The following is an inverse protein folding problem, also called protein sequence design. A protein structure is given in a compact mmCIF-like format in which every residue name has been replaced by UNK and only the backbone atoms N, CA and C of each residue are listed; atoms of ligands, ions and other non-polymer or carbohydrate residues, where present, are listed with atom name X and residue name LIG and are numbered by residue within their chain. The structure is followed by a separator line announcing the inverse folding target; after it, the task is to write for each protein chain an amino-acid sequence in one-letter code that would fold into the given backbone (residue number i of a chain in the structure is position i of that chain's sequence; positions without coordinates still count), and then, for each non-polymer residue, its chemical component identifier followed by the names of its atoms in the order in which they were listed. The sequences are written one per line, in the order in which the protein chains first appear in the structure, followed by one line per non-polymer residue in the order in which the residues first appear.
data_IF_101628288619
#
_entry.id   IF_101628288619
#
_cell.length_a   1.000
_cell.length_b   1.000
_cell.length_c   1.000
_cell.angle_alpha   90.00
_cell.angle_beta   90.00
_cell.angle_gamma   90.00
#
_symmetry.space_group_name_H-M   'P 1'
#
loop_
_entity.id
_entity.type
_entity.pdbx_description
1 polymer ?
#
# COMPACT_ATOMS: atom_id res chain seq x y z
N UNK A 1 -17.10 52.05 -29.53
CA UNK A 1 -16.58 50.63 -28.75
C UNK A 1 -17.74 50.25 -27.76
N UNK A 2 -19.28 51.02 -27.92
CA UNK A 2 -19.99 50.61 -27.40
C UNK A 2 -21.07 49.71 -27.72
N UNK A 3 -21.06 48.90 -29.01
CA UNK A 3 -21.44 48.09 -29.74
C UNK A 3 -20.96 46.93 -29.47
N UNK A 4 -20.15 46.38 -28.58
CA UNK A 4 -19.55 45.53 -28.48
C UNK A 4 -20.04 44.88 -27.36
N UNK A 5 -20.65 45.49 -25.91
CA UNK A 5 -21.35 45.38 -24.68
C UNK A 5 -22.72 45.14 -25.16
N UNK A 6 -23.46 45.48 -26.21
CA UNK A 6 -25.29 44.69 -25.91
C UNK A 6 -25.17 43.61 -26.73
N UNK A 7 -23.65 43.07 -27.40
CA UNK A 7 -24.26 41.79 -28.13
C UNK A 7 -23.91 40.91 -26.73
N UNK A 8 -23.52 41.36 -25.84
CA UNK A 8 -23.24 40.43 -24.50
C UNK A 8 -24.31 40.45 -23.52
N UNK A 9 -25.43 41.07 -23.93
CA UNK A 9 -26.53 41.37 -22.97
C UNK A 9 -27.53 40.06 -23.47
N UNK A 10 -27.42 40.65 -24.49
CA UNK A 10 -28.61 39.65 -25.50
C UNK A 10 -28.69 38.96 -25.82
N UNK A 11 -27.24 37.88 -25.61
CA UNK A 11 -27.65 36.22 -24.86
C UNK A 11 -27.74 36.01 -23.81
N UNK A 12 -27.83 36.93 -23.44
CA UNK A 12 -28.47 36.74 -21.41
C UNK A 12 -29.59 36.77 -21.26
N UNK A 13 -29.81 37.71 -22.29
CA UNK A 13 -31.53 37.93 -22.00
C UNK A 13 -32.77 37.04 -22.56
N UNK A 14 -32.12 36.06 -23.17
CA UNK A 14 -32.46 35.24 -24.00
C UNK A 14 -33.90 34.17 -23.00
N UNK A 15 -33.57 34.32 -21.76
CA UNK A 15 -34.54 33.35 -20.96
C UNK A 15 -34.93 34.80 -19.99
N UNK A 16 -36.29 34.17 -19.33
CA UNK A 16 -37.35 34.70 -18.54
C UNK A 16 -36.19 35.09 -17.40
N UNK A 17 -36.40 36.07 -16.27
CA UNK A 17 -35.63 35.89 -14.93
C UNK A 17 -36.51 34.25 -14.01
N UNK A 18 -37.37 34.64 -14.20
CA UNK A 18 -37.89 32.86 -13.39
C UNK A 18 -37.38 31.89 -14.63
N UNK A 19 -37.79 31.40 -15.81
CA UNK A 19 -36.92 30.90 -16.21
C UNK A 19 -35.30 30.27 -15.51
N UNK A 20 -34.44 31.41 -15.48
CA UNK A 20 -33.37 31.35 -14.83
C UNK A 20 -32.91 31.14 -13.37
N UNK A 21 -33.73 31.71 -12.70
CA UNK A 21 -34.48 31.22 -11.66
C UNK A 21 -34.80 29.67 -11.30
N UNK A 22 -35.19 29.35 -11.72
CA UNK A 22 -35.97 27.64 -12.01
C UNK A 22 -34.79 27.00 -12.37
N UNK A 23 -34.11 27.20 -13.88
CA UNK A 23 -32.86 26.68 -13.86
C UNK A 23 -31.75 26.26 -12.86
N UNK A 24 -31.00 27.20 -11.73
CA UNK A 24 -30.40 27.77 -10.87
C UNK A 24 -31.14 26.31 -9.79
N UNK A 25 -32.31 26.55 -9.68
CA UNK A 25 -32.61 25.71 -8.59
C UNK A 25 -32.73 24.25 -9.01
N UNK A 26 -32.98 24.07 -10.58
CA UNK A 26 -32.63 22.17 -10.87
C UNK A 26 -30.82 22.14 -10.43
N UNK A 27 -30.25 23.10 -10.86
CA UNK A 27 -28.58 23.00 -10.65
C UNK A 27 -28.08 22.57 -9.46
N UNK A 28 -28.88 23.28 -8.45
CA UNK A 28 -28.86 22.79 -7.19
C UNK A 28 -29.17 21.52 -6.50
N UNK A 29 -30.25 21.37 -6.62
CA UNK A 29 -30.98 20.01 -6.42
C UNK A 29 -30.36 19.05 -7.32
N UNK A 30 -29.87 19.16 -8.43
CA UNK A 30 -28.94 18.11 -8.85
C UNK A 30 -27.87 17.91 -8.31
N UNK A 31 -26.78 19.08 -7.91
CA UNK A 31 -25.98 18.57 -7.51
C UNK A 31 -25.71 17.79 -6.04
N UNK A 32 -26.87 18.84 -5.23
CA UNK A 32 -27.13 18.08 -3.53
C UNK A 32 -28.43 17.76 -3.55
N UNK A 33 -29.12 17.39 -4.62
CA UNK A 33 -30.15 15.85 -4.29
C UNK A 33 -30.04 15.15 -4.29
N UNK A 34 -30.64 13.83 -4.50
CA UNK A 34 -30.74 12.52 -4.82
C UNK A 34 -29.53 12.05 -4.87
N UNK A 35 -29.18 12.60 -6.09
CA UNK A 35 -28.23 11.74 -7.25
C UNK A 35 -26.42 11.76 -6.04
N UNK A 36 -26.66 13.01 -5.22
CA UNK A 36 -25.10 12.77 -4.65
C UNK A 36 -25.39 11.56 -3.71
N UNK A 37 -26.22 11.42 -3.03
CA UNK A 37 -26.83 10.35 -1.45
C UNK A 37 -26.64 9.02 -2.13
N UNK A 38 -26.92 8.45 -3.62
CA UNK A 38 -26.95 7.28 -4.07
C UNK A 38 -25.32 7.02 -3.97
N UNK A 39 -24.62 7.53 -3.99
CA UNK A 39 -23.09 7.07 -3.79
C UNK A 39 -23.04 6.69 -2.63
N UNK A 40 -23.78 7.46 -1.26
CA UNK A 40 -23.37 6.97 0.12
C UNK A 40 -24.02 5.66 0.20
N UNK A 41 -25.31 5.24 -0.32
CA UNK A 41 -26.28 4.25 -0.12
C UNK A 41 -25.35 2.78 -1.13
N UNK A 42 -24.89 3.24 -1.97
CA UNK A 42 -24.33 2.13 -2.73
C UNK A 42 -23.54 1.54 -2.16
N UNK A 43 -22.52 2.40 -1.25
CA UNK A 43 -20.96 2.37 -0.06
C UNK A 43 -21.67 1.73 1.05
N UNK A 44 -23.18 2.31 1.66
CA UNK A 44 -23.71 1.36 2.95
C UNK A 44 -24.13 -0.18 2.70
N UNK A 45 -24.95 -0.20 1.03
CA UNK A 45 -25.56 -0.94 0.71
C UNK A 45 -24.29 -2.55 0.66
N UNK A 46 -23.05 -2.44 -0.29
CA UNK A 46 -22.35 -2.97 -0.15
C UNK A 46 -21.21 -3.44 1.18
N UNK A 47 -21.33 -2.63 2.23
CA UNK A 47 -20.56 -2.53 3.73
C UNK A 47 -21.56 -3.23 4.65
N UNK A 48 -23.00 -3.54 4.14
CA UNK A 48 -23.94 -4.21 4.80
C UNK A 48 -24.04 -5.75 4.16
N UNK A 49 -24.09 -5.72 3.03
CA UNK A 49 -23.84 -7.24 2.09
C UNK A 49 -22.49 -7.87 2.79
N UNK A 50 -21.20 -7.41 2.51
CA UNK A 50 -20.14 -8.10 3.42
C UNK A 50 -20.44 -8.40 4.27
N UNK A 51 -21.00 -7.50 5.52
CA UNK A 51 -21.25 -7.61 7.15
C UNK A 51 -21.62 -9.04 7.46
N UNK A 52 -23.06 -8.65 6.45
CA UNK A 52 -24.01 -9.57 7.50
C UNK A 52 -23.95 -11.11 6.54
N UNK A 53 -23.58 -10.96 5.09
CA UNK A 53 -23.41 -12.69 4.33
C UNK A 53 -22.07 -13.32 4.17
N UNK A 54 -21.27 -12.23 4.18
CA UNK A 54 -19.48 -12.62 4.77
C UNK A 54 -18.94 -12.81 6.38
N UNK A 55 -18.88 -12.72 6.96
CA UNK A 55 -18.89 -12.36 8.27
C UNK A 55 -18.00 -11.67 8.18
N UNK A 56 -17.29 -10.46 7.36
CA UNK A 56 -15.90 -9.73 7.46
C UNK A 56 -16.30 -8.28 8.22
N UNK A 57 -15.76 -7.74 8.85
CA UNK A 57 -15.87 -6.56 9.97
C UNK A 57 -15.85 -5.30 8.83
N UNK A 58 -17.22 -4.68 9.82
CA UNK A 58 -17.71 -3.46 8.99
C UNK A 58 -16.46 -2.41 9.14
N UNK A 59 -15.61 -2.21 8.13
CA UNK A 59 -14.88 -0.76 8.04
C UNK A 59 -14.25 -0.85 6.56
N UNK A 60 -14.21 0.54 5.83
CA UNK A 60 -14.37 0.52 4.56
C UNK A 60 -13.24 -0.68 4.16
N UNK A 61 -12.04 -0.04 4.90
CA UNK A 61 -10.92 -1.46 4.25
C UNK A 61 -11.57 -3.11 4.25
N UNK A 62 -12.91 -3.20 4.73
CA UNK A 62 -13.63 -4.61 4.42
C UNK A 62 -14.57 -4.62 3.06
N UNK A 63 -15.00 -4.02 2.69
CA UNK A 63 -14.96 -3.58 1.58
C UNK A 63 -13.88 -3.72 0.51
N UNK A 64 -12.84 -3.53 1.19
CA UNK A 64 -11.59 -3.72 0.33
C UNK A 64 -10.72 -4.93 1.51
N UNK A 65 -11.63 -5.73 2.21
CA UNK A 65 -10.72 -6.71 3.03
C UNK A 65 -10.69 -7.69 1.92
N UNK A 66 -10.58 -7.94 0.87
CA UNK A 66 -9.55 -8.49 -0.29
C UNK A 66 -8.74 -7.80 -0.80
N UNK A 67 -8.43 -6.72 -0.62
CA UNK A 67 -7.66 -5.26 -0.87
C UNK A 67 -6.68 -4.57 -0.04
N UNK A 68 -7.20 -4.67 1.22
CA UNK A 68 -6.38 -4.05 2.49
C UNK A 68 -5.88 -5.15 3.62
N UNK A 69 -4.58 -5.54 3.50
CA UNK A 69 -4.16 -6.60 4.57
C UNK A 69 -3.51 -5.93 5.87
N UNK A 70 -2.50 -6.72 5.96
CA UNK A 70 -1.53 -6.27 7.22
C UNK A 70 -1.21 -4.48 7.57
N UNK A 71 -1.67 -4.19 8.78
CA UNK A 71 -2.08 -2.44 9.07
C UNK A 71 -0.78 -2.25 9.13
N UNK A 72 0.41 -2.61 9.37
CA UNK A 72 2.06 -2.14 9.67
C UNK A 72 2.58 -0.26 8.34
N UNK A 73 2.31 -1.62 7.05
CA UNK A 73 3.10 -1.20 6.44
C UNK A 73 2.12 -0.25 5.13
N UNK A 74 0.83 -0.13 5.91
CA UNK A 74 -0.73 0.36 5.35
C UNK A 74 0.19 2.06 5.11
N UNK A 75 0.49 2.62 6.50
CA UNK A 75 0.52 4.31 6.68
C UNK A 75 1.94 4.67 6.77
N UNK A 76 2.93 3.67 7.04
CA UNK A 76 4.84 3.98 6.67
C UNK A 76 4.77 4.31 4.56
N UNK A 77 4.22 3.46 3.70
CA UNK A 77 4.25 3.51 2.39
C UNK A 77 3.80 5.20 2.14
N UNK A 78 2.78 5.51 2.63
CA UNK A 78 2.29 7.22 2.42
C UNK A 78 3.34 8.44 2.68
N UNK A 79 4.19 8.05 3.41
CA UNK A 79 5.12 9.07 4.02
C UNK A 79 6.68 8.53 3.34
N UNK A 80 6.63 7.02 2.90
CA UNK A 80 7.76 6.36 2.83
C UNK A 80 7.71 5.21 1.47
N UNK A 81 6.59 6.20 0.57
CA UNK A 81 6.55 4.69 -0.79
C UNK A 81 7.91 4.36 -1.30
N UNK A 82 9.28 5.42 -1.16
CA UNK A 82 10.55 4.77 -1.55
C UNK A 82 11.19 2.97 -0.93
N UNK A 83 10.26 3.04 0.34
CA UNK A 83 10.58 1.63 0.99
C UNK A 83 9.77 0.50 0.23
N UNK A 84 8.51 0.63 0.43
CA UNK A 84 8.31 -1.02 -0.01
C UNK A 84 8.35 -1.02 -1.92
N UNK A 85 8.50 -0.01 -2.71
CA UNK A 85 8.99 -0.24 -3.87
C UNK A 85 10.21 -0.13 -4.25
N UNK A 86 11.40 0.05 -3.70
CA UNK A 86 12.78 0.13 -3.91
C UNK A 86 12.79 -1.57 -3.14
N UNK A 87 12.35 -2.02 -2.20
CA UNK A 87 12.39 -3.24 -1.76
C UNK A 87 11.64 -4.33 -2.77
N UNK A 88 10.60 -4.13 -3.34
CA UNK A 88 10.01 -4.99 -4.88
C UNK A 88 10.90 -4.73 -5.82
N UNK A 89 11.67 -3.54 -5.97
CA UNK A 89 12.55 -3.07 -7.38
C UNK A 89 13.86 -3.82 -7.34
N UNK A 90 14.37 -3.88 -6.37
CA UNK A 90 15.79 -4.77 -6.14
C UNK A 90 15.78 -6.17 -6.20
N UNK A 91 14.38 -6.78 -5.43
CA UNK A 91 14.05 -8.20 -5.86
C UNK A 91 13.39 -8.43 -8.02
N UNK A 92 12.90 -7.45 -8.38
CA UNK A 92 12.48 -7.73 -9.62
C UNK A 92 14.02 -7.48 -10.57
N UNK A 93 15.24 -6.58 -10.13
CA UNK A 93 15.99 -6.05 -10.81
C UNK A 93 17.35 -7.03 -10.59
N UNK A 94 16.78 -8.02 -9.46
CA UNK A 94 18.25 -8.78 -9.01
C UNK A 94 19.45 -7.57 -8.43
N UNK A 95 19.25 -6.35 -7.88
CA UNK A 95 20.06 -5.20 -8.03
C UNK A 95 19.69 -4.99 -6.64
N UNK A 96 20.92 -4.48 -5.73
CA UNK A 96 20.40 -4.58 -4.35
C UNK A 96 19.65 -3.05 -3.68
N UNK A 97 18.87 -3.98 -3.05
CA UNK A 97 17.94 -3.46 -2.59
C UNK A 97 17.82 -1.40 -1.80
N UNK A 98 19.34 -1.48 -1.28
CA UNK A 98 19.36 0.09 -1.04
C UNK A 98 19.79 1.13 -2.19
N UNK A 99 20.28 0.57 -3.52
CA UNK A 99 20.28 1.58 -4.49
C UNK A 99 18.90 1.84 -4.74
N UNK A 100 17.92 1.10 -5.09
CA UNK A 100 16.67 1.31 -5.29
C UNK A 100 16.13 2.40 -4.53
N UNK A 101 16.07 2.04 -3.28
CA UNK A 101 15.78 3.23 -2.51
C UNK A 101 16.04 4.40 -1.98
N UNK A 102 17.65 4.61 -2.35
CA UNK A 102 18.21 5.84 -2.34
C UNK A 102 17.64 6.50 -3.95
N UNK A 103 17.58 6.03 -4.85
CA UNK A 103 17.29 6.92 -6.52
C UNK A 103 15.88 7.06 -6.23
N UNK A 104 14.92 6.49 -5.30
CA UNK A 104 13.47 6.75 -5.26
C UNK A 104 13.15 7.84 -3.89
N UNK A 105 13.92 7.73 -3.01
CA UNK A 105 13.96 8.82 -2.09
C UNK A 105 14.44 10.33 -2.21
N UNK A 106 15.55 10.27 -3.39
CA UNK A 106 16.30 11.30 -3.93
C UNK A 106 14.71 12.68 -4.27
N UNK A 107 14.32 11.63 -5.32
CA UNK A 107 13.50 12.52 -6.00
C UNK A 107 12.13 12.66 -5.32
N UNK A 108 11.71 11.37 -4.58
CA UNK A 108 10.53 11.93 -3.86
C UNK A 108 10.27 12.96 -2.99
N UNK A 109 11.65 13.13 -2.21
CA UNK A 109 12.16 14.38 -1.07
C UNK A 109 12.12 15.98 -1.67
N UNK A 110 12.70 15.33 -3.14
CA UNK A 110 13.01 17.01 -3.63
C UNK A 110 11.99 17.35 -4.29
N UNK A 111 10.76 16.54 -4.59
CA UNK A 111 9.86 17.44 -5.07
C UNK A 111 9.26 18.05 -3.89
N UNK A 112 9.04 17.54 -3.00
CA UNK A 112 8.65 17.93 -1.06
C UNK A 112 9.23 19.18 -1.40
N UNK A 113 10.66 18.94 -1.32
CA UNK A 113 11.76 20.36 -0.87
C UNK A 113 11.03 21.54 -1.75
N UNK A 114 10.94 21.04 -3.03
CA UNK A 114 11.25 21.93 -4.26
C UNK A 114 9.71 22.44 -4.00
N UNK A 115 8.55 22.18 -3.75
CA UNK A 115 7.18 22.41 -3.57
C UNK A 115 7.22 23.54 -2.48
N UNK A 116 7.80 23.66 -1.27
CA UNK A 116 8.43 24.22 -0.35
C UNK A 116 8.84 25.67 -0.49
N UNK A 117 9.64 25.45 -1.54
CA UNK A 117 11.14 27.07 -2.01
C UNK A 117 10.29 27.41 -2.96
N UNK A 118 9.09 26.84 -3.52
CA UNK A 118 8.63 27.71 -4.46
C UNK A 118 8.02 29.26 -3.87
N UNK A 119 8.15 29.52 -2.84
CA UNK A 119 7.84 30.99 -2.22
C UNK A 119 8.92 31.73 -3.02
N UNK A 120 9.99 31.16 -2.80
CA UNK A 120 11.15 32.35 -3.32
C UNK A 120 10.93 32.37 -4.87
N UNK A 121 10.27 31.70 -5.63
CA UNK A 121 10.29 31.44 -7.24
C UNK A 121 9.68 30.63 -8.00
N UNK A 122 8.66 31.08 -8.40
CA UNK A 122 7.36 30.14 -9.16
C UNK A 122 7.55 29.12 -9.68
N UNK A 123 8.71 29.12 -10.90
CA UNK A 123 9.72 28.56 -11.25
C UNK A 123 10.31 26.88 -11.01
N UNK A 124 10.66 26.77 -9.64
CA UNK A 124 10.71 25.32 -8.99
C UNK A 124 9.73 24.65 -8.96
N UNK A 125 8.60 25.11 -8.65
CA UNK A 125 7.43 24.61 -8.62
C UNK A 125 7.40 23.40 -10.06
N UNK A 126 7.47 23.65 -11.19
CA UNK A 126 7.50 23.16 -12.08
C UNK A 126 8.65 22.11 -12.40
N UNK A 127 9.84 22.84 -11.55
CA UNK A 127 10.92 21.68 -11.70
C UNK A 127 10.34 20.29 -10.35
N UNK A 128 9.99 20.63 -9.55
CA UNK A 128 8.90 20.04 -8.50
C UNK A 128 8.09 18.73 -9.02
N UNK A 129 7.19 19.44 -10.45
CA UNK A 129 6.50 18.77 -10.82
C UNK A 129 6.81 17.69 -11.79
N UNK A 130 7.95 17.70 -12.44
CA UNK A 130 8.57 16.95 -13.14
C UNK A 130 9.80 15.49 -12.81
N UNK A 131 10.36 16.18 -11.63
CA UNK A 131 10.58 15.02 -10.39
C UNK A 131 9.78 14.14 -10.23
N UNK A 132 8.06 14.66 -9.53
CA UNK A 132 7.46 13.83 -9.49
C UNK A 132 7.02 12.83 -10.51
N UNK A 133 6.71 13.37 -11.71
CA UNK A 133 6.31 12.51 -12.73
C UNK A 133 7.49 11.61 -13.00
N UNK A 134 8.93 11.46 -13.01
CA UNK A 134 9.96 10.86 -12.70
C UNK A 134 9.21 9.91 -11.69
N UNK A 135 9.69 10.15 -10.89
CA UNK A 135 9.16 9.17 -9.47
C UNK A 135 7.57 8.22 -10.22
N UNK A 136 6.86 8.59 -10.46
CA UNK A 136 5.63 8.41 -10.94
C UNK A 136 5.91 7.05 -12.09
N UNK A 137 6.97 7.57 -12.95
CA UNK A 137 7.29 6.59 -14.21
C UNK A 137 8.02 5.52 -13.71
N UNK A 138 8.85 5.86 -12.87
CA UNK A 138 9.72 4.65 -12.17
C UNK A 138 8.92 4.25 -11.65
N UNK A 139 8.13 4.22 -10.57
CA UNK A 139 7.21 2.71 -9.67
C UNK A 139 6.08 2.37 -11.15
N UNK A 140 6.14 3.39 -12.16
CA UNK A 140 5.01 2.20 -13.32
C UNK A 140 5.96 1.43 -13.69
N UNK A 141 7.18 1.97 -14.17
CA UNK A 141 8.44 0.83 -14.78
C UNK A 141 8.36 -0.28 -13.83
N UNK A 142 8.62 -0.19 -12.60
CA UNK A 142 8.72 -1.53 -11.50
C UNK A 142 7.63 -2.16 -11.87
N UNK A 143 6.30 -1.88 -11.40
CA UNK A 143 4.97 -2.64 -11.62
C UNK A 143 4.43 -2.84 -12.95
N UNK A 144 5.43 -2.83 -13.94
CA UNK A 144 4.78 -3.39 -15.18
C UNK A 144 5.85 -4.66 -15.64
N UNK A 145 7.17 -3.92 -15.15
CA UNK A 145 8.06 -5.32 -14.33
C UNK A 145 7.53 -6.71 -13.42
N UNK A 146 6.90 -6.27 -12.78
CA UNK A 146 6.27 -7.40 -11.53
C UNK A 146 4.69 -8.17 -12.66
N UNK A 147 4.13 -7.17 -13.00
CA UNK A 147 3.01 -8.06 -14.03
C UNK A 147 3.80 -8.81 -15.14
N UNK A 148 4.67 -8.59 -15.89
CA UNK A 148 5.29 -9.67 -16.55
C UNK A 148 5.57 -10.94 -15.77
N UNK A 149 6.72 -10.40 -15.02
CA UNK A 149 7.10 -11.93 -14.15
C UNK A 149 5.91 -12.58 -13.35
N UNK A 150 4.66 -11.96 -12.81
CA UNK A 150 3.93 -12.31 -12.70
C UNK A 150 2.12 -13.59 -13.52
N UNK A 151 2.24 -12.85 -14.69
CA UNK A 151 1.45 -13.12 -16.04
C UNK A 151 0.11 -11.94 -15.63
N UNK A 152 0.07 -11.19 -15.12
CA UNK A 152 -1.18 -10.51 -14.67
C UNK A 152 -1.95 -9.76 -15.79
N UNK A 153 -3.21 -9.86 -15.90
CA UNK A 153 -3.73 -9.22 -16.99
C UNK A 153 -3.69 -7.94 -16.78
N UNK A 154 -2.97 -7.08 -17.33
CA UNK A 154 -3.25 -5.02 -17.74
C UNK A 154 -2.29 -4.20 -18.22
N UNK A 155 -2.57 -2.72 -18.09
CA UNK A 155 -1.43 -2.42 -18.98
C UNK A 155 -0.85 -1.41 -18.19
N UNK A 156 0.25 -0.26 -19.08
CA UNK A 156 0.51 0.11 -18.63
C UNK A 156 0.10 1.67 -18.15
N UNK A 157 -1.22 2.15 -18.59
CA UNK A 157 -1.84 2.90 -17.83
C UNK A 157 -2.54 2.76 -16.99
N UNK A 158 -2.86 1.42 -16.95
CA UNK A 158 -3.01 1.42 -15.08
C UNK A 158 -2.73 1.59 -14.15
N UNK A 159 -1.06 1.10 -14.31
CA UNK A 159 0.20 1.29 -13.41
C UNK A 159 0.17 2.62 -13.33
N UNK A 160 0.01 3.58 -14.23
CA UNK A 160 0.62 5.21 -14.32
C UNK A 160 -0.55 5.47 -13.97
N UNK A 161 -1.70 5.10 -13.75
CA UNK A 161 -3.29 6.40 -12.59
C UNK A 161 -2.79 5.43 -11.43
N UNK A 162 -2.80 4.60 -11.40
CA UNK A 162 -2.56 3.66 -9.65
C UNK A 162 -0.99 4.45 -8.85
N UNK A 163 -0.01 4.34 -10.10
CA UNK A 163 0.80 5.20 -9.03
C UNK A 163 0.51 6.87 -9.06
N UNK A 164 -0.57 7.09 -9.95
CA UNK A 164 -0.82 8.44 -9.41
C UNK A 164 -1.80 8.60 -8.47
N UNK A 165 -3.15 8.25 -8.39
CA UNK A 165 -3.96 8.31 -7.17
C UNK A 165 -3.31 7.32 -6.35
N UNK A 166 -2.96 6.52 -6.39
CA UNK A 166 -3.59 5.17 -5.02
C UNK A 166 -2.14 4.95 -5.15
N UNK A 167 -0.95 5.60 -5.08
CA UNK A 167 0.86 5.31 -5.01
C UNK A 167 0.88 4.33 -3.77
N UNK A 168 0.23 4.74 -2.93
CA UNK A 168 0.79 4.04 -1.37
C UNK A 168 -0.08 2.79 -1.26
N UNK A 169 -1.04 2.25 -2.07
CA UNK A 169 -1.96 0.60 -2.59
C UNK A 169 -0.73 0.17 -3.33
N UNK A 170 -0.40 0.94 -4.28
CA UNK A 170 0.39 0.50 -4.99
C UNK A 170 1.78 0.15 -4.68
N UNK A 171 2.15 0.58 -4.06
CA UNK A 171 3.62 0.07 -3.40
C UNK A 171 3.68 -0.93 -2.65
N UNK A 172 2.53 -0.88 -1.87
CA UNK A 172 2.54 -2.22 -0.77
C UNK A 172 2.01 -3.16 -1.60
N UNK A 173 1.14 -3.04 -2.56
CA UNK A 173 0.78 -4.15 -3.72
C UNK A 173 2.30 -4.85 -4.06
N UNK A 174 2.99 -4.23 -4.82
CA UNK A 174 4.21 -4.62 -5.16
C UNK A 174 5.39 -5.61 -4.45
N UNK A 175 5.57 -4.28 -3.08
CA UNK A 175 5.73 -5.49 -1.98
C UNK A 175 5.42 -6.76 -1.69
N UNK A 176 4.26 -6.41 -1.23
CA UNK A 176 3.65 -8.30 -1.24
C UNK A 176 4.01 -9.44 -2.24
N UNK A 177 3.30 -8.68 -3.54
CA UNK A 177 3.67 -9.36 -4.72
C UNK A 177 4.59 -10.23 -4.84
N UNK A 178 5.99 -9.71 -4.31
CA UNK A 178 7.20 -9.81 -4.46
C UNK A 178 7.68 -10.41 -3.04
N UNK A 179 7.09 -10.56 -2.14
CA UNK A 179 7.14 -11.41 -0.93
C UNK A 179 6.37 -12.70 -0.90
N UNK A 180 5.63 -13.34 -1.91
CA UNK A 180 5.04 -14.40 -1.74
C UNK A 180 6.26 -15.54 -1.76
N UNK A 181 5.79 -16.65 -0.72
CA UNK A 181 6.47 -18.16 -1.08
C UNK A 181 6.52 -18.70 -2.60
N UNK A 182 7.82 -18.70 -2.46
CA UNK A 182 8.40 -19.72 -3.94
C UNK A 182 9.16 -18.49 -4.48
N UNK A 183 9.20 -16.82 -4.18
CA UNK A 183 9.60 -16.11 -5.74
C UNK A 183 11.51 -16.30 -5.13
N UNK A 184 12.39 -16.30 -5.96
CA UNK A 184 14.16 -16.56 -5.63
C UNK A 184 14.78 -15.09 -5.25
N UNK A 185 15.06 -15.79 -3.87
CA UNK A 185 15.54 -14.69 -2.67
C UNK A 185 14.72 -14.91 -1.25
N UNK A 186 13.13 -15.33 -1.42
CA UNK A 186 12.63 -15.63 0.08
C UNK A 186 12.46 -17.36 0.24
N UNK A 187 12.56 -17.61 -0.41
CA UNK A 187 13.00 -19.50 -0.02
C UNK A 187 14.37 -19.85 0.65
N UNK A 188 15.74 -18.84 0.44
CA UNK A 188 16.32 -18.90 1.25
C UNK A 188 16.69 -18.76 2.97
N UNK A 189 15.70 -17.38 2.98
CA UNK A 189 15.49 -17.09 4.14
C UNK A 189 14.80 -18.12 4.96
N UNK A 190 13.74 -18.20 4.46
CA UNK A 190 12.48 -19.14 4.98
C UNK A 190 12.92 -20.66 5.64
N UNK A 191 14.22 -21.41 4.38
CA UNK A 191 15.13 -22.35 4.91
C UNK A 191 15.72 -22.31 5.58
N UNK A 192 16.90 -21.05 5.83
CA UNK A 192 17.54 -21.03 7.04
C UNK A 192 17.07 -20.84 8.30
N UNK A 193 15.85 -19.84 7.94
CA UNK A 193 14.98 -20.27 9.73
C UNK A 193 14.47 -21.58 9.80
N UNK A 194 13.87 -21.89 9.06
CA UNK A 194 13.25 -23.59 9.99
C UNK A 194 14.73 -24.25 10.38
N UNK A 195 15.78 -24.23 9.44
CA UNK A 195 16.84 -25.00 9.69
C UNK A 195 17.27 -24.36 10.99
N UNK A 196 17.64 -23.27 11.45
CA UNK A 196 18.00 -22.45 12.70
C UNK A 196 16.75 -23.09 13.88
N UNK A 197 15.00 -23.25 13.79
CA UNK A 197 14.18 -23.28 14.20
C UNK A 197 14.56 -24.43 14.95
N UNK A 198 14.83 -26.02 13.90
CA UNK A 198 15.19 -26.71 14.13
C UNK A 198 16.12 -27.88 14.92
N UNK A 199 17.23 -26.47 14.79
CA UNK A 199 18.36 -26.68 15.19
C UNK A 199 18.55 -26.55 17.28
N UNK A 200 17.40 -25.36 16.71
CA UNK A 200 17.28 -24.55 18.82
C UNK A 200 16.27 -25.54 19.11
N UNK A 201 15.57 -26.93 18.41
CA UNK A 201 14.65 -27.68 18.84
C UNK A 201 15.20 -28.46 19.26
N UNK A 202 16.63 -29.15 18.48
CA UNK A 202 17.53 -30.48 19.20
C UNK A 202 18.81 -29.84 20.16
N UNK A 203 18.76 -28.66 20.70
CA UNK A 203 19.39 -28.31 21.32
C UNK A 203 19.01 -27.99 22.77
N UNK A 204 17.59 -27.72 23.00
CA UNK A 204 16.56 -27.67 23.86
C UNK A 204 16.53 -29.05 24.40
N UNK A 205 16.43 -30.37 23.57
CA UNK A 205 15.77 -31.70 23.66
C UNK A 205 17.76 -32.20 24.27
N UNK A 206 18.23 -31.90 23.81
CA UNK A 206 19.76 -32.33 24.21
C UNK A 206 20.20 -31.70 25.89
N UNK A 207 19.89 -30.72 26.29
CA UNK A 207 20.06 -29.99 26.98
C UNK A 207 18.72 -30.89 28.37
N UNK A 208 17.27 -30.92 27.83
CA UNK A 208 16.48 -31.72 28.71
C UNK A 208 16.65 -33.16 29.02
N UNK A 209 17.38 -34.35 27.98
CA UNK A 209 18.34 -35.12 28.44
C UNK A 209 19.06 -35.13 29.49
N UNK A 210 20.14 -34.06 29.30
CA UNK A 210 21.03 -34.01 30.17
C UNK A 210 20.79 -33.92 31.73
N UNK A 211 19.82 -33.26 31.67
CA UNK A 211 18.72 -32.73 33.35
C UNK A 211 18.56 -33.93 33.96
N UNK A 212 17.52 -34.92 32.73
CA UNK A 212 17.00 -35.98 33.48
C UNK A 212 18.32 -36.93 33.58
N UNK A 213 19.21 -36.85 32.93
CA UNK A 213 20.31 -38.15 33.49
C UNK A 213 20.79 -37.86 34.55
N UNK A 214 20.96 -36.08 35.46
CA UNK A 214 21.88 -35.91 36.47
C UNK A 214 20.96 -36.09 37.78
N UNK A 215 19.54 -36.10 36.95
CA UNK A 215 18.35 -36.22 38.39
C UNK A 215 18.46 -37.70 38.60
N UNK A 216 18.91 -38.74 38.14
CA UNK A 216 18.09 -40.22 38.11
C UNK A 216 19.67 -40.54 38.40
N UNK A 217 20.95 -40.19 38.65
CA UNK A 217 22.01 -40.38 39.52
C UNK A 217 22.28 -40.21 40.89
N UNK A 218 20.90 -39.11 41.31
CA UNK A 218 20.54 -38.80 42.78
C UNK A 218 19.65 -39.80 43.33
N UNK A 219 18.87 -40.38 42.84
CA UNK A 219 17.81 -41.64 43.44
C UNK A 219 18.16 -42.69 43.44
N UNK A 220 19.98 -43.39 43.02
CA UNK A 220 20.47 -44.72 43.41
C UNK A 220 20.23 -44.77 45.01
N UNK A 221 19.75 -45.79 45.53
CA UNK A 221 20.05 -46.69 46.86
C UNK A 221 21.58 -46.36 46.93
N UNK A 222 22.31 -45.45 47.87
CA UNK A 222 23.51 -45.34 48.41
C UNK A 222 23.63 -47.15 49.03
N UNK A 223 24.65 -47.57 48.73
CA UNK A 223 25.05 -48.46 49.44
C UNK A 223 24.86 -48.98 50.85
N UNK A 224 25.16 -48.07 51.31
CA UNK A 224 24.50 -47.93 53.00
C UNK A 224 23.16 -48.48 53.10
N UNK A 225 22.39 -48.45 52.19
CA UNK A 225 20.84 -49.04 52.64
C UNK A 225 20.32 -50.43 51.78
N UNK A 226 21.14 -50.92 50.93
CA UNK A 226 21.53 -52.05 50.51
C UNK A 226 22.12 -53.20 51.43
N UNK A 227 22.69 -52.60 52.44
CA UNK A 227 23.58 -53.71 53.49
C UNK A 227 22.59 -53.83 54.47
N UNK A 228 21.20 -53.58 55.00
CA UNK A 228 20.59 -52.97 55.89
C UNK A 228 18.93 -53.79 55.51
N UNK A 229 19.17 -54.70 54.72
CA UNK A 229 18.18 -55.75 54.34
C UNK A 229 18.93 -57.05 54.41
#
# INVERSE_FOLDING_TARGET
MLYITNKKTDHLNRFSDNQRAQDAINITIFHWGIHGWIVYTLVGLTLGFLSHNKGMPMTMRSCFYPLIGDKIYGTFALFAPWYPIGNAAGKVYGSNRYVAMVCLAIPFYAWILLEILQVVEVGLAYVGWAVLFGFIAYGTGVRAEIREKFHIVGNLGEDMFAMMLTYPLAALQMEEQMNVEGYPGNGMKNEAGKTNMALDAMEKNEIAKSDEANHGIHDKPTMSEISSL
#
